data_IF_480407273265
#
_entry.id   IF_480407273265
#
_cell.length_a   1.000
_cell.length_b   1.000
_cell.length_c   1.000
_cell.angle_alpha   90.00
_cell.angle_beta   90.00
_cell.angle_gamma   90.00
#
_symmetry.space_group_name_H-M   'P 1'
#
loop_
_entity.id
_entity.type
_entity.pdbx_description
1 polymer ?
#
# COMPACT_ATOMS: atom_id res chain seq x y z
N UNK A 1 -45.73 -59.51 22.00
CA UNK A 1 -45.58 -58.69 20.44
C UNK A 1 -44.81 -57.57 20.76
N UNK A 2 -43.97 -57.21 20.20
CA UNK A 2 -42.98 -56.47 20.23
C UNK A 2 -43.63 -54.93 20.82
N UNK A 3 -42.46 -54.38 21.46
CA UNK A 3 -41.66 -53.24 20.84
C UNK A 3 -40.78 -52.81 21.92
N UNK A 4 -39.16 -52.37 21.03
CA UNK A 4 -38.45 -51.35 20.98
C UNK A 4 -37.52 -51.18 22.45
N UNK A 5 -36.48 -51.46 22.51
CA UNK A 5 -35.33 -51.08 23.11
C UNK A 5 -34.79 -50.24 22.63
N UNK A 6 -34.91 -48.52 23.67
CA UNK A 6 -33.94 -47.62 23.01
C UNK A 6 -33.40 -47.11 24.47
N UNK A 7 -31.98 -47.34 24.09
CA UNK A 7 -31.27 -46.62 25.25
C UNK A 7 -30.62 -45.09 24.90
N UNK A 8 -31.13 -44.19 25.70
CA UNK A 8 -30.53 -43.03 25.65
C UNK A 8 -30.12 -42.47 27.09
N UNK A 9 -28.64 -42.70 26.52
CA UNK A 9 -27.70 -42.05 27.80
C UNK A 9 -27.61 -40.55 27.80
N UNK A 10 -27.88 -40.27 28.99
CA UNK A 10 -28.28 -38.84 29.58
C UNK A 10 -27.18 -38.48 29.85
N UNK A 11 -26.13 -37.90 28.80
CA UNK A 11 -25.08 -37.14 29.00
C UNK A 11 -25.36 -35.80 29.35
N UNK A 12 -24.86 -35.69 30.62
CA UNK A 12 -25.51 -33.44 30.75
C UNK A 12 -24.80 -32.95 29.71
N UNK A 13 -25.62 -32.44 28.95
CA UNK A 13 -24.92 -31.41 28.33
C UNK A 13 -24.27 -30.34 28.90
N UNK A 14 -23.44 -30.59 29.08
CA UNK A 14 -22.07 -29.95 29.55
C UNK A 14 -21.73 -28.50 29.30
N UNK A 15 -22.85 -27.46 29.40
CA UNK A 15 -22.43 -26.31 29.40
C UNK A 15 -21.41 -25.68 29.80
N UNK A 16 -19.97 -26.18 28.55
CA UNK A 16 -18.75 -25.42 28.88
C UNK A 16 -19.01 -24.42 27.65
N UNK A 17 -19.47 -23.13 28.04
CA UNK A 17 -19.15 -21.89 27.21
C UNK A 17 -17.82 -21.98 28.09
N UNK A 18 -16.53 -22.01 27.52
CA UNK A 18 -15.37 -22.08 27.44
C UNK A 18 -14.93 -20.06 28.01
N UNK A 19 -15.63 -19.75 29.32
CA UNK A 19 -15.31 -18.40 29.40
C UNK A 19 -13.51 -18.51 29.20
N UNK A 20 -13.22 -18.00 28.64
CA UNK A 20 -11.50 -17.44 28.19
C UNK A 20 -11.30 -16.63 29.59
N UNK A 21 -10.70 -18.03 30.85
CA UNK A 21 -10.36 -17.09 31.93
C UNK A 21 -9.53 -16.37 31.71
N UNK A 22 -9.42 -14.92 32.58
CA UNK A 22 -8.39 -13.78 31.73
C UNK A 22 -7.07 -14.14 32.40
N UNK A 23 -6.46 -15.21 32.59
CA UNK A 23 -5.44 -15.99 33.14
C UNK A 23 -4.21 -16.15 32.29
N UNK A 24 -4.26 -16.25 31.23
CA UNK A 24 -2.87 -16.60 30.41
C UNK A 24 -3.06 -15.87 29.20
N UNK A 25 -3.43 -14.58 29.44
CA UNK A 25 -3.02 -13.38 28.77
C UNK A 25 -2.21 -12.98 28.75
N UNK A 26 -0.55 -12.75 27.71
CA UNK A 26 0.46 -12.21 27.80
C UNK A 26 0.83 -11.21 27.37
N UNK A 27 1.18 -10.17 28.22
CA UNK A 27 1.94 -8.73 27.88
C UNK A 27 2.62 -8.46 26.76
N UNK A 28 1.87 -7.51 25.91
CA UNK A 28 2.46 -7.35 24.67
C UNK A 28 4.12 -6.79 24.93
N UNK A 29 5.36 -6.35 24.13
CA UNK A 29 6.08 -5.61 23.98
C UNK A 29 5.93 -4.31 24.05
N UNK A 30 6.53 -3.32 24.02
CA UNK A 30 6.46 -2.19 23.33
C UNK A 30 6.45 -2.32 21.85
N UNK A 31 5.65 -1.49 21.05
CA UNK A 31 5.91 -1.55 19.81
C UNK A 31 6.64 -1.12 19.17
N UNK A 32 7.25 -1.82 17.97
CA UNK A 32 8.42 -1.11 17.08
C UNK A 32 7.75 0.22 16.49
N UNK A 33 8.85 1.33 16.32
CA UNK A 33 8.02 2.24 15.48
C UNK A 33 8.45 2.20 14.38
N UNK A 34 8.10 2.42 13.00
CA UNK A 34 8.61 2.96 12.10
C UNK A 34 9.50 4.20 11.59
N UNK A 35 10.37 4.07 10.96
CA UNK A 35 10.58 5.34 10.70
C UNK A 35 9.49 6.44 9.99
N UNK A 36 9.94 7.62 10.78
CA UNK A 36 8.82 8.90 10.10
C UNK A 36 7.12 8.79 10.92
N UNK A 37 7.48 8.02 11.74
CA UNK A 37 6.09 7.52 12.61
C UNK A 37 6.62 7.67 14.15
N UNK A 38 4.66 8.22 14.51
CA UNK A 38 4.51 8.12 16.05
C UNK A 38 3.63 6.98 16.33
N UNK A 39 4.02 6.77 17.41
CA UNK A 39 2.69 5.65 18.09
C UNK A 39 2.32 6.15 19.46
N UNK A 40 0.91 6.19 19.48
CA UNK A 40 0.33 6.53 20.63
C UNK A 40 -0.14 5.43 21.29
N UNK A 41 -0.03 4.78 22.59
CA UNK A 41 -0.39 3.72 23.58
C UNK A 41 -1.65 3.91 24.16
N UNK A 42 -2.62 3.20 23.83
CA UNK A 42 -3.99 3.44 24.53
C UNK A 42 -3.83 3.02 26.59
N UNK A 43 -2.51 2.25 26.56
CA UNK A 43 -1.66 2.35 27.91
C UNK A 43 -0.25 2.25 27.79
N UNK A 44 0.88 3.67 28.59
CA UNK A 44 2.21 3.45 28.06
C UNK A 44 2.69 2.68 29.20
N UNK A 45 2.00 2.08 30.29
CA UNK A 45 2.68 1.41 31.35
C UNK A 45 1.95 -0.07 31.45
N UNK A 46 0.98 -0.40 31.00
CA UNK A 46 0.48 -1.86 31.24
C UNK A 46 -0.28 -2.20 29.88
N UNK A 47 0.87 -3.18 28.59
CA UNK A 47 0.31 -3.27 27.04
C UNK A 47 -0.37 -4.69 27.62
N UNK A 48 -1.78 -5.09 27.37
CA UNK A 48 -1.74 -5.89 28.24
C UNK A 48 -3.10 -6.09 26.67
N UNK A 49 -3.53 -7.91 27.12
CA UNK A 49 -4.42 -7.92 25.90
C UNK A 49 -5.68 -7.35 25.91
N UNK A 50 -6.04 -6.44 24.31
CA UNK A 50 -6.63 -5.88 23.72
C UNK A 50 -6.09 -4.28 24.30
N UNK A 51 -4.70 -3.97 24.60
CA UNK A 51 -4.28 -2.48 24.39
C UNK A 51 -4.37 -2.13 22.90
N UNK A 52 -4.50 -0.83 22.39
CA UNK A 52 -4.14 -0.52 21.22
C UNK A 52 -3.08 0.22 20.65
N UNK A 53 -2.14 0.62 19.81
CA UNK A 53 -1.48 0.95 19.27
C UNK A 53 -1.41 1.63 18.26
N UNK A 54 -1.57 3.32 18.10
CA UNK A 54 -2.48 3.62 17.04
C UNK A 54 -1.07 4.60 16.50
N UNK A 55 -0.81 4.14 15.03
CA UNK A 55 0.57 4.92 14.22
C UNK A 55 -0.11 6.35 14.01
N UNK A 56 0.99 7.48 13.78
CA UNK A 56 0.69 8.30 12.83
C UNK A 56 1.87 8.57 12.26
N UNK A 57 2.06 8.96 10.71
CA UNK A 57 3.08 9.62 10.16
C UNK A 57 3.66 11.04 10.26
N UNK A 58 4.82 11.46 10.49
CA UNK A 58 5.12 12.45 10.58
C UNK A 58 4.82 13.54 9.74
N UNK A 59 5.06 14.78 9.82
CA UNK A 59 3.91 16.06 8.77
C UNK A 59 5.06 15.75 7.70
N UNK A 60 4.30 15.34 6.81
CA UNK A 60 4.61 15.41 4.96
C UNK A 60 4.72 13.88 4.60
N UNK A 61 4.31 12.97 5.29
CA UNK A 61 4.69 11.51 5.16
C UNK A 61 3.04 11.14 5.03
N UNK A 62 2.58 9.68 4.41
CA UNK A 62 1.57 9.14 3.85
C UNK A 62 1.96 7.64 4.53
N UNK A 63 0.68 7.32 5.36
CA UNK A 63 0.71 5.90 6.21
C UNK A 63 -0.53 4.80 5.34
N UNK A 64 0.56 4.06 4.99
CA UNK A 64 0.26 2.93 3.98
C UNK A 64 0.45 1.36 5.20
N UNK A 65 -0.87 1.30 5.42
CA UNK A 65 -1.54 -0.39 6.08
C UNK A 65 -2.29 0.19 7.17
N UNK A 66 -2.24 -1.24 8.28
CA UNK A 66 -2.82 -0.55 9.17
C UNK A 66 -2.85 0.41 10.23
N UNK A 67 -3.16 1.71 10.28
CA UNK A 67 -2.97 2.63 11.40
C UNK A 67 -3.34 2.12 12.66
N UNK A 68 -3.91 1.08 13.52
CA UNK A 68 -4.15 0.61 14.32
C UNK A 68 -4.11 -0.93 14.77
N UNK A 69 -3.11 -1.40 15.66
CA UNK A 69 -2.75 -2.43 15.91
C UNK A 69 -2.81 -3.20 17.30
N UNK A 70 -3.88 -4.09 17.19
CA UNK A 70 -3.89 -4.44 18.90
C UNK A 70 -3.39 -5.58 19.46
N UNK A 71 -2.88 -5.65 21.22
CA UNK A 71 -2.21 -6.70 21.87
C UNK A 71 -2.97 -7.75 21.37
N UNK A 72 -2.84 -8.90 21.02
CA UNK A 72 -3.60 -10.17 20.98
C UNK A 72 -3.14 -10.80 21.94
N UNK A 73 -3.93 -11.81 22.65
CA UNK A 73 -3.98 -12.55 23.96
C UNK A 73 -2.53 -13.71 24.03
N UNK A 74 -2.30 -14.10 22.95
CA UNK A 74 -0.67 -14.19 22.52
C UNK A 74 0.84 -12.97 22.84
N UNK A 75 -0.10 -12.14 23.35
CA UNK A 75 1.26 -11.32 23.59
C UNK A 75 2.23 -10.68 22.40
N UNK A 76 1.28 -10.46 21.37
CA UNK A 76 2.06 -10.28 20.25
C UNK A 76 0.69 -9.10 19.54
N UNK A 77 1.15 -8.14 19.03
CA UNK A 77 0.47 -7.12 18.25
C UNK A 77 -0.05 -7.87 16.60
N UNK A 78 -1.34 -7.84 16.88
CA UNK A 78 -2.23 -7.80 15.64
C UNK A 78 -1.25 -7.43 14.24
N UNK A 79 -1.61 -7.99 13.36
CA UNK A 79 -1.22 -7.17 11.72
C UNK A 79 0.26 -7.34 11.69
N UNK A 80 0.67 -6.71 10.32
CA UNK A 80 2.02 -5.81 9.75
C UNK A 80 2.17 -4.55 10.61
N UNK A 81 3.34 -3.80 10.59
CA UNK A 81 3.76 -3.06 11.18
C UNK A 81 3.68 -2.23 9.80
N UNK A 82 3.06 -1.09 10.48
CA UNK A 82 2.69 0.56 8.69
C UNK A 82 4.11 0.62 8.66
N UNK A 83 4.11 1.84 7.43
CA UNK A 83 4.93 2.22 6.96
C UNK A 83 4.65 3.63 6.52
N UNK A 84 5.38 4.57 6.64
CA UNK A 84 5.29 6.08 6.42
C UNK A 84 6.05 6.32 4.93
N UNK A 85 5.49 6.51 4.29
CA UNK A 85 6.40 6.91 2.65
C UNK A 85 5.79 8.49 2.01
N UNK A 86 6.54 8.98 1.57
CA UNK A 86 6.73 10.64 0.90
C UNK A 86 6.42 10.11 -0.81
N UNK A 87 6.07 10.94 -1.77
CA UNK A 87 6.40 11.54 -3.26
C UNK A 87 7.74 11.73 -3.07
N UNK A 88 8.63 10.74 -3.23
CA UNK A 88 10.00 11.02 -3.62
C UNK A 88 10.32 11.12 -5.25
N UNK A 89 9.44 11.68 -6.05
CA UNK A 89 8.82 11.97 -7.50
C UNK A 89 8.76 13.20 -7.17
N UNK A 90 8.07 14.16 -7.01
CA UNK A 90 7.86 15.24 -6.62
C UNK A 90 9.02 16.22 -7.05
N UNK A 91 8.67 17.19 -8.09
CA UNK A 91 9.52 18.04 -8.56
C UNK A 91 11.19 17.82 -8.95
N UNK A 92 11.28 16.66 -9.25
CA UNK A 92 12.13 15.38 -9.75
C UNK A 92 12.39 16.27 -11.40
N UNK A 93 13.65 16.18 -11.74
CA UNK A 93 13.77 15.63 -13.54
C UNK A 93 13.44 14.61 -14.11
N UNK A 94 12.43 15.02 -15.25
CA UNK A 94 11.99 13.91 -15.79
C UNK A 94 11.97 14.30 -17.37
N UNK A 95 11.73 12.96 -18.08
CA UNK A 95 11.98 13.20 -19.48
C UNK A 95 10.72 12.26 -20.09
N UNK A 96 10.41 12.15 -21.13
CA UNK A 96 9.60 10.85 -21.91
C UNK A 96 10.05 11.41 -23.72
N UNK A 97 9.37 9.78 -24.24
CA UNK A 97 9.71 9.92 -25.70
C UNK A 97 9.25 11.00 -26.63
N UNK A 98 8.15 11.42 -26.24
CA UNK A 98 7.84 13.18 -27.30
C UNK A 98 7.13 14.10 -26.81
N UNK A 99 7.20 15.08 -27.03
CA UNK A 99 6.28 16.08 -26.30
C UNK A 99 5.22 16.76 -27.03
N UNK A 100 4.08 16.39 -26.95
CA UNK A 100 2.82 17.61 -27.61
C UNK A 100 1.69 18.64 -26.84
N UNK A 101 1.55 19.59 -27.72
CA UNK A 101 0.12 20.22 -27.10
C UNK A 101 0.85 20.41 -25.49
N UNK A 102 2.12 20.98 -25.25
CA UNK A 102 2.34 21.41 -23.47
C UNK A 102 2.17 20.30 -22.77
N UNK A 103 2.11 19.17 -23.31
CA UNK A 103 2.45 18.13 -22.15
C UNK A 103 3.52 17.49 -21.43
N UNK A 104 4.08 18.46 -21.53
CA UNK A 104 5.43 18.62 -20.76
C UNK A 104 5.61 17.47 -19.61
N UNK A 105 6.49 16.41 -19.12
CA UNK A 105 7.28 15.59 -18.94
C UNK A 105 6.65 15.88 -17.60
N UNK A 106 7.02 17.24 -17.10
CA UNK A 106 7.22 17.46 -15.72
C UNK A 106 5.84 17.55 -15.01
N UNK A 107 5.01 17.89 -15.99
CA UNK A 107 3.25 17.33 -15.51
C UNK A 107 3.23 16.40 -14.92
N UNK A 108 3.43 15.35 -15.09
CA UNK A 108 3.25 13.89 -13.82
C UNK A 108 3.91 14.15 -12.48
N UNK A 109 4.38 15.07 -12.07
CA UNK A 109 5.30 15.03 -10.69
C UNK A 109 5.22 16.98 -10.22
N UNK A 110 4.11 17.60 -10.78
CA UNK A 110 4.39 18.74 -10.55
C UNK A 110 3.64 19.39 -9.10
N UNK A 111 2.87 17.55 -8.78
CA UNK A 111 2.38 17.84 -7.39
C UNK A 111 0.44 18.36 -7.70
N UNK A 112 0.05 18.29 -8.60
CA UNK A 112 -1.33 18.54 -9.15
C UNK A 112 -1.51 17.25 -9.45
N UNK A 113 -2.53 16.35 -8.83
CA UNK A 113 -3.65 15.47 -8.79
C UNK A 113 -4.37 15.57 -9.58
N UNK A 114 -5.19 16.43 -10.41
CA UNK A 114 -6.61 16.53 -10.98
C UNK A 114 -5.85 15.90 -12.38
N UNK A 115 -7.20 15.94 -12.73
CA UNK A 115 -7.62 14.60 -13.75
C UNK A 115 -8.17 15.65 -15.04
N UNK A 116 -8.60 17.08 -14.71
CA UNK A 116 -9.08 17.74 -15.41
C UNK A 116 -7.97 18.78 -16.44
N UNK A 117 -8.78 18.56 -17.98
CA UNK A 117 -7.47 19.48 -18.61
C UNK A 117 -7.86 20.58 -18.89
N UNK A 118 -8.56 21.61 -18.65
CA UNK A 118 -9.05 22.73 -18.63
C UNK A 118 -8.01 23.45 -17.81
N UNK A 119 -6.86 24.57 -18.74
CA UNK A 119 -6.02 25.11 -18.61
C UNK A 119 -4.79 24.37 -17.83
N UNK A 120 -4.67 23.62 -17.79
CA UNK A 120 -3.45 22.11 -17.20
C UNK A 120 -3.01 21.30 -17.56
N UNK A 121 -1.91 21.16 -17.69
CA UNK A 121 -1.58 20.45 -19.04
C UNK A 121 -1.50 18.51 -17.89
N UNK A 122 -1.87 17.58 -18.34
CA UNK A 122 -1.23 16.34 -17.94
C UNK A 122 0.25 15.82 -19.25
N UNK A 123 0.81 14.99 -19.03
CA UNK A 123 1.97 14.69 -19.91
C UNK A 123 1.16 13.74 -20.97
N UNK A 124 1.53 14.51 -22.26
CA UNK A 124 1.03 13.86 -23.42
C UNK A 124 2.53 13.43 -24.27
N UNK A 125 2.13 12.58 -25.36
CA UNK A 125 3.20 12.15 -26.10
C UNK A 125 2.38 12.28 -27.53
N UNK A 126 3.61 11.63 -28.86
CA UNK A 126 2.94 12.01 -29.79
C UNK A 126 2.06 10.20 -29.80
N UNK A 127 1.38 9.99 -31.11
CA UNK A 127 0.90 8.75 -31.79
C UNK A 127 2.29 7.97 -31.44
N UNK A 128 2.79 6.81 -31.08
CA UNK A 128 4.20 6.29 -31.28
C UNK A 128 4.01 4.79 -30.81
N UNK A 129 4.89 3.73 -31.42
CA UNK A 129 4.46 2.64 -31.10
C UNK A 129 4.76 2.48 -29.27
N UNK A 130 5.73 2.72 -28.70
CA UNK A 130 6.38 2.44 -27.47
C UNK A 130 6.54 3.74 -26.80
N UNK A 131 5.54 4.16 -26.14
CA UNK A 131 6.05 6.00 -25.55
C UNK A 131 6.35 5.54 -24.46
N UNK A 132 7.00 6.51 -23.84
CA UNK A 132 7.79 6.08 -22.09
C UNK A 132 7.98 7.63 -21.62
N UNK A 133 7.84 7.37 -20.02
CA UNK A 133 7.72 8.45 -19.75
C UNK A 133 9.03 8.56 -18.16
N UNK A 134 9.99 8.98 -17.92
CA UNK A 134 10.86 8.81 -16.71
C UNK A 134 11.10 9.96 -16.04
N UNK A 135 11.10 9.13 -14.52
CA UNK A 135 11.84 10.22 -13.60
C UNK A 135 13.14 9.46 -13.09
N UNK A 136 14.05 11.00 -12.85
CA UNK A 136 15.35 10.17 -12.09
C UNK A 136 15.40 10.57 -10.67
N UNK A 137 15.14 10.07 -9.97
CA UNK A 137 15.07 10.23 -8.41
C UNK A 137 16.53 10.83 -7.58
N UNK A 138 17.27 11.16 -8.42
CA UNK A 138 18.65 11.88 -8.39
C UNK A 138 19.45 11.08 -7.48
N UNK A 139 18.77 9.92 -6.25
CA UNK A 139 19.45 9.25 -5.36
C UNK A 139 18.83 8.13 -5.42
N UNK A 140 19.28 6.81 -5.00
CA UNK A 140 18.81 5.57 -4.71
C UNK A 140 17.45 5.91 -3.60
N UNK A 141 16.03 5.15 -3.74
CA UNK A 141 15.17 4.83 -2.96
C UNK A 141 14.68 3.19 -3.15
N UNK A 142 14.18 3.32 -1.29
CA UNK A 142 13.27 1.76 -1.79
C UNK A 142 11.84 2.06 -2.04
N UNK A 143 11.65 1.86 -3.26
CA UNK A 143 10.71 2.16 -3.88
C UNK A 143 9.55 0.82 -3.96
N UNK A 144 8.38 1.59 -2.30
CA UNK A 144 7.76 0.59 -2.37
C UNK A 144 5.91 0.48 -2.52
N UNK A 145 5.61 1.75 -3.30
CA UNK A 145 4.37 2.23 -3.96
C UNK A 145 4.98 3.07 -5.16
N UNK A 146 4.34 2.91 -5.93
CA UNK A 146 3.86 3.80 -7.45
C UNK A 146 2.25 3.70 -7.89
N UNK A 147 1.87 5.18 -7.97
CA UNK A 147 0.84 6.12 -7.92
C UNK A 147 0.76 6.10 -9.51
N UNK A 148 -0.18 5.65 -10.30
CA UNK A 148 0.26 6.39 -11.63
C UNK A 148 -1.73 7.19 -11.75
N UNK A 149 -1.81 8.45 -12.04
CA UNK A 149 -2.86 8.90 -11.87
C UNK A 149 -3.05 9.37 -13.58
N UNK A 150 -4.57 8.54 -14.08
CA UNK A 150 -4.95 8.86 -15.52
C UNK A 150 -5.64 9.54 -15.86
N UNK A 151 -5.98 10.26 -16.99
CA UNK A 151 -6.99 11.43 -17.44
C UNK A 151 -7.88 10.77 -17.71
N UNK A 152 -9.08 11.59 -16.88
CA UNK A 152 -10.44 11.35 -16.82
C UNK A 152 -11.48 11.61 -17.16
N UNK A 153 -10.78 12.46 -18.52
CA UNK A 153 -11.94 12.86 -19.73
C UNK A 153 -12.25 12.31 -20.68
N UNK A 154 -13.53 13.00 -21.09
CA UNK A 154 -14.27 12.00 -22.32
C UNK A 154 -13.32 11.71 -23.48
N UNK A 155 -13.28 10.15 -24.22
CA UNK A 155 -12.83 9.88 -25.31
C UNK A 155 -11.52 9.51 -25.16
N UNK A 156 -10.63 9.73 -24.43
CA UNK A 156 -9.19 8.89 -24.34
C UNK A 156 -9.10 7.99 -24.18
N UNK A 157 -8.25 7.07 -24.95
CA UNK A 157 -7.81 5.46 -25.30
C UNK A 157 -7.17 5.42 -23.54
N UNK A 158 -7.79 4.65 -22.39
CA UNK A 158 -6.61 4.46 -21.31
C UNK A 158 -5.70 3.76 -21.34
N UNK A 159 -4.41 3.94 -20.54
CA UNK A 159 -3.31 3.43 -20.72
C UNK A 159 -3.90 1.79 -21.03
N UNK A 160 -2.61 1.62 -21.84
CA UNK A 160 -2.92 0.22 -22.09
C UNK A 160 -1.30 -0.38 -22.24
N UNK A 161 -1.33 -2.09 -21.76
CA UNK A 161 0.30 -2.71 -21.95
C UNK A 161 1.54 -1.78 -21.23
N UNK A 162 0.72 -1.24 -20.31
CA UNK A 162 2.05 -0.41 -18.76
C UNK A 162 3.07 -1.66 -18.26
N UNK A 163 3.80 -1.35 -18.71
CA UNK A 163 5.51 -1.93 -18.36
C UNK A 163 5.84 -0.90 -17.12
N UNK A 164 6.39 -0.72 -15.79
CA UNK A 164 7.12 -0.55 -14.83
C UNK A 164 8.03 -1.35 -14.72
N UNK A 165 9.41 -0.56 -14.94
CA UNK A 165 10.69 -0.40 -14.42
C UNK A 165 11.09 0.26 -13.48
N UNK A 166 12.24 -0.19 -12.72
CA UNK A 166 12.73 0.71 -11.68
C UNK A 166 13.78 0.22 -11.45
N UNK A 167 15.14 1.18 -11.68
CA UNK A 167 16.68 0.62 -11.04
C UNK A 167 17.73 1.97 -11.44
N UNK A 168 18.70 1.36 -11.58
CA UNK A 168 20.12 2.04 -11.49
C UNK A 168 20.71 2.36 -12.92
N UNK A 169 20.13 1.58 -13.52
CA UNK A 169 20.51 1.20 -14.86
C UNK A 169 20.04 2.65 -16.10
N UNK A 170 20.57 3.41 -16.58
CA UNK A 170 20.65 4.63 -17.52
C UNK A 170 20.18 3.45 -19.00
N UNK A 171 19.97 2.48 -19.59
CA UNK A 171 19.24 1.68 -20.11
C UNK A 171 18.02 1.28 -19.52
N UNK A 172 16.85 1.17 -20.21
CA UNK A 172 15.63 1.03 -19.42
C UNK A 172 15.66 -0.77 -19.27
N UNK A 173 15.78 -1.52 -19.98
CA UNK A 173 16.48 -3.06 -20.26
C UNK A 173 17.10 -3.52 -18.75
N UNK A 174 17.61 -2.77 -18.89
CA UNK A 174 19.12 -2.71 -17.46
C UNK A 174 17.82 -2.96 -15.94
N UNK A 175 16.85 -2.33 -16.30
CA UNK A 175 16.42 -1.94 -14.98
C UNK A 175 15.11 -2.85 -14.77
N UNK A 176 15.14 -3.92 -13.30
CA UNK A 176 14.28 -4.41 -13.26
C UNK A 176 12.59 -4.15 -13.46
N UNK A 177 12.20 -5.62 -14.10
CA UNK A 177 10.63 -5.31 -14.11
C UNK A 177 9.86 -5.21 -12.60
N UNK A 178 9.49 -4.14 -12.14
CA UNK A 178 8.25 -4.07 -11.26
C UNK A 178 7.26 -4.54 -11.41
N UNK A 179 6.25 -3.84 -12.05
CA UNK A 179 4.84 -4.42 -12.75
C UNK A 179 5.02 -4.23 -13.93
N UNK A 180 4.16 -5.41 -14.34
CA UNK A 180 3.03 -5.01 -16.11
C UNK A 180 1.66 -5.46 -16.10
N UNK A 181 1.01 -4.26 -16.62
CA UNK A 181 -0.43 -4.11 -16.65
C UNK A 181 -1.14 -4.59 -17.95
N UNK A 182 -1.28 -5.59 -18.35
CA UNK A 182 -1.54 -6.78 -19.67
C UNK A 182 -2.53 -5.59 -19.57
N UNK A 183 -3.29 -4.80 -21.09
CA UNK A 183 -4.47 -4.35 -21.20
C UNK A 183 -5.07 -2.70 -20.35
N UNK A 184 -6.33 -2.48 -20.57
CA UNK A 184 -6.47 -0.96 -19.44
C UNK A 184 -6.26 -0.62 -18.79
N UNK A 185 -6.01 0.15 -17.62
CA UNK A 185 -5.65 0.40 -16.41
C UNK A 185 -7.05 1.48 -16.01
N UNK A 186 -7.71 0.59 -15.52
CA UNK A 186 -9.59 1.21 -14.80
C UNK A 186 -8.74 2.32 -13.72
N UNK A 187 -9.57 2.71 -13.66
CA UNK A 187 -9.30 4.13 -12.30
C UNK A 187 -9.31 3.86 -11.11
N UNK A 188 -7.63 4.62 -10.54
CA UNK A 188 -6.83 4.70 -9.33
C UNK A 188 -6.39 2.96 -9.33
N UNK A 189 -5.15 2.44 -10.23
CA UNK A 189 -4.25 1.90 -9.37
C UNK A 189 -3.29 2.14 -8.06
N UNK A 190 -4.11 1.72 -7.14
CA UNK A 190 -2.98 1.34 -5.65
C UNK A 190 -2.45 0.30 -6.16
N UNK A 191 -1.22 0.28 -5.92
CA UNK A 191 -0.31 -0.56 -6.16
C UNK A 191 -0.25 -1.36 -5.29
N UNK A 192 -1.18 -1.30 -4.13
CA UNK A 192 -2.10 -2.12 -2.80
C UNK A 192 -1.11 -3.49 -3.55
N UNK A 193 -0.31 -4.18 -3.81
CA UNK A 193 0.14 -5.67 -3.53
C UNK A 193 1.33 -5.59 -2.99
N UNK A 194 1.69 -5.71 -1.58
CA UNK A 194 2.83 -5.58 -1.09
C UNK A 194 4.43 -6.19 -2.36
N UNK A 195 4.74 -5.32 -2.22
CA UNK A 195 6.68 -5.64 -3.05
C UNK A 195 7.79 -5.17 -2.39
N UNK A 196 6.94 -5.73 -0.67
CA UNK A 196 8.52 -5.67 -0.27
C UNK A 196 9.88 -5.90 -0.80
N UNK A 197 10.30 -5.39 -2.20
CA UNK A 197 11.61 -6.13 -2.51
C UNK A 197 12.40 -4.76 -1.86
N UNK A 198 12.87 -5.52 -0.34
CA UNK A 198 14.20 -5.52 0.06
C UNK A 198 15.44 -5.08 -1.09
N UNK A 199 15.99 -3.88 -1.60
CA UNK A 199 17.12 -3.73 -3.06
C UNK A 199 17.84 -4.20 -1.68
N UNK A 200 18.80 -5.31 -1.54
CA UNK A 200 19.96 -5.55 -1.10
C UNK A 200 20.72 -5.20 -2.23
#
# INVERSE_FOLDING_TARGET
>A
MNDLYFLIFMLPFINNCILCSKVDCKPCPHPAVPLYAQVVLSDEVHLQSGSTATYKCDDGYELFGTSVRNCGYDGKWTGDLPYCAVNVAYGKPTNQSSTIRGGDSRNANDGDVTTIHENKYCTETKNENSPWWQVDLLQAYEVKVIRIITRGCCGHQPLHDLEIRVGNSSMVQGNRLCAWFPGTLGEYLYCQTLISQLIK
#
